data_IF_274166166972
#
_entry.id   IF_274166166972
#
_cell.length_a   1.000
_cell.length_b   1.000
_cell.length_c   1.000
_cell.angle_alpha   90.00
_cell.angle_beta   90.00
_cell.angle_gamma   90.00
#
_symmetry.space_group_name_H-M   'P 1'
#
loop_
_entity.id
_entity.type
_entity.pdbx_description
1 polymer ?
#
# COMPACT_ATOMS: atom_id res chain seq x y z
N UNK A 1 67.01 26.89 -0.18
CA UNK A 1 67.91 25.96 0.20
C UNK A 1 67.53 25.09 1.44
N UNK A 2 67.75 23.61 1.42
CA UNK A 2 68.18 22.72 0.13
C UNK A 2 67.00 21.95 -0.48
N UNK A 3 67.36 21.58 -1.33
CA UNK A 3 66.38 20.21 -2.31
C UNK A 3 67.13 19.11 -1.30
N UNK A 4 65.79 17.84 -1.56
CA UNK A 4 65.97 16.92 -1.51
C UNK A 4 64.94 15.74 -2.26
N UNK A 5 65.84 15.30 -3.25
CA UNK A 5 65.60 14.85 -4.36
C UNK A 5 64.81 13.13 -4.35
N UNK A 6 63.70 12.95 -5.27
CA UNK A 6 63.54 11.55 -5.43
C UNK A 6 63.82 10.92 -5.76
N UNK A 7 64.44 9.65 -6.33
CA UNK A 7 64.64 8.43 -7.41
C UNK A 7 63.41 8.12 -7.97
N UNK A 8 63.61 8.15 -9.08
CA UNK A 8 62.71 7.05 -10.12
C UNK A 8 63.25 5.67 -10.25
N UNK A 9 62.35 4.55 -10.01
CA UNK A 9 62.99 3.36 -10.43
C UNK A 9 61.92 2.65 -10.98
N UNK A 10 62.36 2.81 -12.29
CA UNK A 10 61.35 1.82 -13.72
C UNK A 10 61.96 0.21 -13.80
N UNK A 11 60.62 -0.28 -13.28
CA UNK A 11 60.34 -1.87 -13.37
C UNK A 11 59.19 -2.27 -14.28
N UNK A 12 60.01 -2.85 -15.47
CA UNK A 12 59.35 -2.94 -16.02
C UNK A 12 59.29 -4.62 -15.73
N UNK A 13 57.90 -4.76 -15.80
CA UNK A 13 57.39 -6.09 -15.54
C UNK A 13 56.50 -6.89 -16.65
N UNK A 14 57.24 -8.14 -17.24
CA UNK A 14 56.51 -8.85 -18.27
C UNK A 14 55.13 -9.15 -17.62
N UNK A 15 54.24 -9.10 -18.68
CA UNK A 15 52.89 -9.84 -18.91
C UNK A 15 53.10 -10.84 -19.38
N UNK A 16 53.05 -12.15 -18.18
CA UNK A 16 52.63 -13.68 -18.54
C UNK A 16 51.33 -13.99 -18.98
N UNK A 17 50.81 -14.12 -20.19
CA UNK A 17 49.29 -14.68 -20.42
C UNK A 17 49.06 -16.23 -19.28
N UNK A 18 48.24 -16.03 -18.40
CA UNK A 18 47.98 -17.45 -17.78
C UNK A 18 46.74 -17.64 -18.51
N UNK A 19 45.80 -18.60 -19.47
CA UNK A 19 44.98 -19.04 -19.88
C UNK A 19 44.91 -20.20 -19.22
N UNK A 20 43.18 -19.87 -17.50
CA UNK A 20 42.81 -20.77 -17.22
C UNK A 20 41.62 -20.64 -17.45
N UNK A 21 40.69 -20.96 -17.98
CA UNK A 21 39.23 -20.99 -17.57
C UNK A 21 38.36 -20.92 -16.73
N UNK A 22 37.89 -20.09 -15.96
CA UNK A 22 36.92 -19.65 -14.84
C UNK A 22 35.69 -20.16 -15.35
N UNK A 23 35.27 -21.66 -14.74
CA UNK A 23 33.80 -21.87 -14.61
C UNK A 23 33.47 -20.94 -13.47
N UNK A 24 32.66 -19.81 -13.90
CA UNK A 24 32.09 -19.41 -12.85
C UNK A 24 30.95 -20.06 -11.99
N UNK A 25 31.30 -21.00 -11.01
CA UNK A 25 29.92 -21.77 -10.62
C UNK A 25 29.46 -20.33 -10.01
N UNK A 26 27.79 -20.75 -9.91
CA UNK A 26 26.93 -20.17 -9.62
C UNK A 26 26.98 -20.10 -7.96
N UNK A 27 27.88 -19.16 -7.25
CA UNK A 27 27.82 -19.43 -5.74
C UNK A 27 25.99 -18.78 -5.41
N UNK A 28 25.45 -19.87 -5.06
CA UNK A 28 24.49 -20.04 -3.89
C UNK A 28 24.85 -19.34 -2.73
N UNK A 29 24.29 -17.89 -2.40
CA UNK A 29 24.27 -17.52 -1.52
C UNK A 29 23.82 -17.44 -0.87
N UNK A 30 24.18 -18.58 -0.09
CA UNK A 30 23.15 -19.35 1.43
C UNK A 30 23.46 -18.17 2.15
N UNK A 31 21.48 -17.10 2.78
CA UNK A 31 21.31 -16.23 3.29
C UNK A 31 21.96 -15.99 4.38
N UNK A 32 23.84 -16.13 4.86
CA UNK A 32 23.89 -15.78 6.27
C UNK A 32 23.52 -14.77 6.97
N UNK A 33 22.04 -14.63 7.59
CA UNK A 33 22.22 -13.69 8.53
C UNK A 33 23.42 -13.97 9.50
N UNK A 34 24.10 -12.89 9.72
CA UNK A 34 24.82 -11.93 10.63
C UNK A 34 24.10 -13.13 12.21
N UNK A 35 25.08 -13.49 12.94
CA UNK A 35 24.81 -14.58 14.14
C UNK A 35 24.49 -13.50 15.34
N UNK A 36 24.34 -12.64 15.50
CA UNK A 36 23.63 -12.02 16.44
C UNK A 36 22.20 -11.80 16.94
N UNK A 37 21.77 -12.73 17.51
CA UNK A 37 20.37 -12.75 17.67
C UNK A 37 19.18 -11.81 17.92
N UNK A 38 19.49 -10.95 18.51
CA UNK A 38 19.03 -9.27 18.31
C UNK A 38 18.69 -9.17 17.02
N UNK A 39 19.56 -8.91 15.67
CA UNK A 39 18.97 -8.51 14.85
C UNK A 39 18.36 -9.35 14.27
N UNK A 40 18.07 -10.91 13.98
CA UNK A 40 17.05 -11.23 13.75
C UNK A 40 15.42 -11.08 14.63
N UNK A 41 15.47 -11.35 15.64
CA UNK A 41 14.01 -11.14 15.98
C UNK A 41 13.57 -9.69 16.31
N UNK A 42 14.32 -8.72 16.04
CA UNK A 42 13.98 -7.19 15.57
C UNK A 42 13.72 -7.31 13.97
N UNK A 43 14.69 -8.35 13.01
CA UNK A 43 13.55 -8.17 11.76
C UNK A 43 12.42 -8.90 11.76
N UNK A 44 12.21 -10.13 12.56
CA UNK A 44 10.54 -10.74 12.84
C UNK A 44 9.74 -10.20 13.45
N UNK A 45 10.02 -9.03 14.00
CA UNK A 45 9.33 -8.20 15.16
C UNK A 45 8.31 -7.54 13.28
N UNK A 46 9.46 -7.16 13.24
CA UNK A 46 8.84 -5.64 11.84
C UNK A 46 8.41 -6.62 10.86
N UNK A 47 9.02 -7.50 10.39
CA UNK A 47 8.04 -8.32 9.34
C UNK A 47 6.67 -9.08 10.06
N UNK A 48 6.30 -9.22 11.07
CA UNK A 48 5.21 -9.46 11.49
C UNK A 48 4.70 -8.45 11.62
N UNK A 49 4.90 -7.21 11.73
CA UNK A 49 3.86 -5.81 11.76
C UNK A 49 3.70 -5.43 10.96
N UNK A 50 4.22 -5.49 9.48
CA UNK A 50 4.10 -5.21 8.23
C UNK A 50 2.92 -6.69 7.69
N UNK A 51 3.47 -7.75 7.75
CA UNK A 51 2.01 -8.75 7.53
C UNK A 51 1.21 -8.54 8.11
N UNK A 52 1.08 -8.24 9.12
CA UNK A 52 -0.51 -7.94 10.33
C UNK A 52 -1.09 -6.49 9.69
N UNK A 53 0.03 -5.52 9.54
CA UNK A 53 -1.32 -4.42 8.85
C UNK A 53 -1.35 -4.28 6.72
N UNK A 54 -0.66 -5.47 5.94
CA UNK A 54 -0.83 -6.20 4.84
C UNK A 54 -2.20 -6.82 4.72
N UNK A 55 -1.81 -8.04 5.46
CA UNK A 55 -3.13 -9.05 6.04
C UNK A 55 -4.19 -8.02 6.15
N UNK A 56 -4.50 -7.47 7.06
CA UNK A 56 -5.74 -6.25 7.77
C UNK A 56 -6.16 -5.35 6.06
N UNK A 57 -5.02 -4.84 5.23
CA UNK A 57 -5.51 -4.04 4.10
C UNK A 57 -6.45 -5.07 3.18
N UNK A 58 -6.39 -6.11 3.26
CA UNK A 58 -6.72 -7.32 1.83
C UNK A 58 -7.97 -8.31 2.33
N UNK A 59 -7.57 -9.07 3.63
CA UNK A 59 -8.63 -9.66 4.58
C UNK A 59 -9.82 -8.76 4.77
N UNK A 60 -10.07 -7.67 5.08
CA UNK A 60 -11.28 -7.09 5.06
C UNK A 60 -12.39 -7.43 3.47
N UNK A 61 -11.69 -6.96 2.68
CA UNK A 61 -12.66 -6.80 1.16
C UNK A 61 -13.82 -8.34 1.04
N UNK A 62 -12.90 -9.53 0.80
CA UNK A 62 -13.81 -10.57 1.33
C UNK A 62 -14.69 -10.55 2.19
N UNK A 63 -15.00 -10.05 3.46
CA UNK A 63 -15.77 -10.51 4.51
C UNK A 63 -16.54 -9.34 3.90
N UNK A 64 -16.71 -8.15 3.19
CA UNK A 64 -17.70 -6.78 3.02
C UNK A 64 -18.72 -7.14 3.01
N UNK A 65 -19.29 -8.14 1.97
CA UNK A 65 -20.55 -8.70 2.04
C UNK A 65 -21.39 -9.44 3.05
N UNK A 66 -20.44 -9.98 3.77
CA UNK A 66 -20.92 -10.93 5.00
C UNK A 66 -21.23 -9.59 5.93
N UNK A 67 -20.40 -8.78 6.53
CA UNK A 67 -20.23 -7.35 7.14
C UNK A 67 -21.46 -6.68 6.73
N UNK A 68 -21.66 -6.50 5.60
CA UNK A 68 -23.09 -5.61 5.19
C UNK A 68 -24.78 -6.49 5.12
N UNK A 69 -24.32 -7.67 5.37
CA UNK A 69 -25.53 -8.41 5.66
C UNK A 69 -26.08 -7.95 7.17
N UNK A 70 -24.98 -8.53 7.66
CA UNK A 70 -24.85 -8.50 9.45
C UNK A 70 -25.53 -7.23 10.20
N UNK A 71 -24.54 -6.23 9.48
CA UNK A 71 -25.13 -4.77 9.53
C UNK A 71 -26.17 -4.06 9.01
N UNK A 72 -27.00 -5.03 8.57
CA UNK A 72 -28.30 -4.41 7.65
C UNK A 72 -28.21 -2.97 6.95
N UNK A 73 -26.90 -3.25 6.03
CA UNK A 73 -26.58 -2.46 4.98
C UNK A 73 -26.30 -3.07 3.46
N UNK A 74 -26.49 -2.11 2.26
CA UNK A 74 -25.85 -2.56 1.70
C UNK A 74 -24.03 -2.70 1.16
N UNK A 75 -23.84 -3.93 0.19
CA UNK A 75 -22.56 -3.69 0.32
C UNK A 75 -22.07 -2.79 0.13
N UNK A 76 -22.15 -2.02 -0.63
CA UNK A 76 -21.64 -0.84 -1.56
C UNK A 76 -21.89 0.28 -0.54
N UNK A 77 -22.33 0.62 0.40
CA UNK A 77 -22.10 0.75 1.20
C UNK A 77 -21.01 0.70 2.46
N UNK A 78 -20.53 -0.33 2.33
CA UNK A 78 -19.58 -0.83 2.66
C UNK A 78 -17.97 0.14 3.27
N UNK A 79 -18.14 0.62 1.46
CA UNK A 79 -16.90 1.91 1.40
C UNK A 79 -16.24 2.43 2.48
N UNK A 80 -16.92 3.04 3.00
CA UNK A 80 -16.23 3.93 3.98
C UNK A 80 -14.98 3.04 4.95
N UNK A 81 -15.33 1.66 5.59
CA UNK A 81 -14.70 0.62 6.26
C UNK A 81 -13.54 0.58 5.33
N UNK A 82 -12.85 0.55 4.32
CA UNK A 82 -11.50 0.56 3.54
C UNK A 82 -11.35 1.69 3.39
N UNK A 83 -12.30 2.75 3.39
CA UNK A 83 -11.41 4.17 2.54
C UNK A 83 -10.84 5.02 3.40
N UNK A 84 -11.72 5.21 5.13
CA UNK A 84 -11.44 5.52 6.11
C UNK A 84 -9.84 5.17 6.75
N UNK A 85 -9.43 3.72 7.01
CA UNK A 85 -8.61 3.32 7.04
C UNK A 85 -7.26 3.66 6.30
N UNK A 86 -7.58 3.57 4.79
CA UNK A 86 -6.28 3.84 4.02
C UNK A 86 -5.86 5.95 4.47
N UNK A 87 -7.63 6.49 4.41
CA UNK A 87 -7.50 7.81 4.39
C UNK A 87 -6.79 7.92 5.57
N UNK A 88 -6.80 7.91 7.04
CA UNK A 88 -5.92 8.08 8.01
C UNK A 88 -4.70 7.33 8.06
N UNK A 89 -4.21 6.29 7.12
CA UNK A 89 -2.94 5.71 7.31
C UNK A 89 -2.18 6.74 6.47
N UNK A 90 -3.02 7.46 5.33
CA UNK A 90 -2.16 8.38 4.53
C UNK A 90 -2.13 9.60 5.14
N UNK A 91 -3.18 10.21 6.10
CA UNK A 91 -2.78 11.69 6.67
C UNK A 91 -1.55 11.65 7.55
N UNK A 92 -1.34 10.40 8.38
CA UNK A 92 -0.10 10.29 9.57
C UNK A 92 0.81 9.64 9.33
N UNK A 93 0.92 8.97 8.59
CA UNK A 93 2.28 8.21 8.27
C UNK A 93 3.27 9.30 8.00
N UNK A 94 3.00 10.81 7.53
CA UNK A 94 4.10 11.55 7.39
C UNK A 94 5.01 12.05 8.89
N UNK A 95 4.00 11.73 9.57
CA UNK A 95 4.44 12.50 11.23
C UNK A 95 5.19 11.25 12.14
N UNK A 96 5.03 9.86 11.36
CA UNK A 96 6.08 8.80 12.24
C UNK A 96 7.09 8.88 12.52
N UNK A 97 8.03 9.35 11.40
CA UNK A 97 9.74 9.90 11.26
C UNK A 97 9.69 10.63 12.74
N UNK A 98 8.92 12.08 12.71
CA UNK A 98 9.08 12.69 13.74
C UNK A 98 8.99 12.67 15.33
N UNK A 99 7.55 11.43 15.37
CA UNK A 99 7.21 10.93 16.64
C UNK A 99 8.36 10.21 17.07
N UNK A 100 9.27 9.28 15.76
CA UNK A 100 9.88 8.69 16.30
C UNK A 100 10.96 9.00 17.34
N UNK A 101 11.56 10.03 16.40
CA UNK A 101 12.33 10.98 16.72
C UNK A 101 11.99 11.75 18.22
N UNK A 102 10.92 11.94 18.07
CA UNK A 102 10.64 13.07 19.85
C UNK A 102 10.39 11.86 20.86
N UNK A 103 9.84 11.05 20.35
CA UNK A 103 9.53 10.07 21.62
C UNK A 103 9.94 8.67 21.79
N UNK A 104 11.38 8.63 20.93
CA UNK A 104 11.75 7.08 20.98
C UNK A 104 11.70 6.15 20.15
N UNK A 105 11.85 5.22 19.29
CA UNK A 105 11.03 4.00 17.97
C UNK A 105 10.29 3.52 18.80
N UNK A 106 10.87 2.79 19.87
CA UNK A 106 10.33 1.16 20.94
C UNK A 106 9.00 2.41 21.35
N UNK A 107 8.77 3.69 22.37
CA UNK A 107 7.48 4.05 22.40
C UNK A 107 6.27 3.89 21.71
N UNK A 108 6.82 4.71 20.55
CA UNK A 108 5.69 5.11 19.11
C UNK A 108 5.51 3.71 18.81
N UNK A 109 6.37 2.76 18.35
CA UNK A 109 5.60 1.44 17.67
C UNK A 109 5.20 0.72 18.59
N UNK A 110 5.63 0.58 19.93
CA UNK A 110 4.53 -0.22 20.68
C UNK A 110 3.20 0.57 20.99
N UNK A 111 3.06 2.11 21.30
CA UNK A 111 1.85 2.83 20.95
C UNK A 111 0.86 2.15 19.47
N UNK A 112 1.81 2.08 18.98
CA UNK A 112 1.49 1.99 17.21
C UNK A 112 0.30 0.55 17.91
N UNK A 113 1.19 -0.38 18.01
CA UNK A 113 0.79 -1.97 17.80
C UNK A 113 -0.63 -1.77 18.70
N UNK A 114 -0.31 -0.99 19.97
CA UNK A 114 -1.70 -0.92 20.98
C UNK A 114 -2.88 -0.70 20.26
N UNK A 115 -2.81 0.21 19.83
CA UNK A 115 -4.05 1.16 19.23
C UNK A 115 -4.35 0.17 18.26
N UNK A 116 -3.47 -0.42 17.22
CA UNK A 116 -4.25 -0.88 15.74
C UNK A 116 -4.94 -2.33 16.69
N UNK A 117 -4.37 -2.51 17.90
CA UNK A 117 -4.81 -4.12 18.40
C UNK A 117 -6.27 -3.74 19.16
N UNK A 118 -6.37 -2.66 19.77
CA UNK A 118 -7.53 -2.20 20.69
C UNK A 118 -8.61 -1.82 19.34
N UNK A 119 -8.02 -1.18 18.36
CA UNK A 119 -9.47 -0.49 17.26
C UNK A 119 -9.28 -1.82 16.53
N UNK A 120 -8.61 -3.14 16.41
CA UNK A 120 -9.17 -4.19 15.75
C UNK A 120 -10.41 -5.44 16.63
N UNK A 121 -10.20 -4.84 18.08
CA UNK A 121 -11.19 -5.54 18.87
C UNK A 121 -12.25 -4.50 18.38
N UNK A 122 -12.41 -3.03 18.73
CA UNK A 122 -13.13 -2.74 18.72
C UNK A 122 -13.89 -2.47 16.97
N UNK A 123 -13.29 -3.11 16.29
CA UNK A 123 -13.68 -3.59 14.66
C UNK A 123 -14.80 -4.76 15.09
N UNK A 124 -14.31 -5.27 15.92
CA UNK A 124 -15.16 -6.88 15.93
C UNK A 124 -15.98 -6.63 16.27
N UNK A 125 -15.78 -6.08 17.88
CA UNK A 125 -16.95 -5.74 18.38
C UNK A 125 -18.40 -4.71 17.85
N UNK A 126 -17.92 -4.51 17.08
CA UNK A 126 -19.26 -3.03 16.22
C UNK A 126 -20.46 -3.65 15.69
N UNK A 127 -21.30 -3.41 16.02
CA UNK A 127 -22.98 -3.56 15.61
C UNK A 127 -23.56 -2.54 14.80
N UNK A 128 -22.82 -1.34 14.40
CA UNK A 128 -23.18 -1.13 12.95
C UNK A 128 -22.34 -0.14 12.45
N UNK A 129 -22.31 0.07 11.40
CA UNK A 129 -21.58 0.94 10.10
C UNK A 129 -20.64 1.89 10.82
N UNK A 130 -21.34 2.72 11.42
CA UNK A 130 -20.77 4.01 11.96
C UNK A 130 -19.77 3.74 13.29
N UNK A 131 -20.16 2.45 14.03
CA UNK A 131 -18.76 2.37 14.91
C UNK A 131 -17.30 1.37 14.35
N UNK A 132 -18.00 0.58 13.18
CA UNK A 132 -16.94 -0.58 12.15
C UNK A 132 -16.25 0.91 11.50
N UNK A 133 -16.76 2.03 11.08
CA UNK A 133 -15.94 3.19 10.10
C UNK A 133 -15.32 4.36 11.36
N UNK A 134 -15.54 4.33 12.34
CA UNK A 134 -14.85 4.53 13.55
C UNK A 134 -13.86 4.22 14.21
N UNK A 135 -13.77 3.09 14.17
CA UNK A 135 -12.99 1.53 14.53
C UNK A 135 -12.09 1.61 13.95
N UNK A 136 -12.16 1.57 12.55
CA UNK A 136 -11.36 1.36 11.53
C UNK A 136 -10.45 3.09 11.37
N UNK A 137 -10.81 3.84 11.66
CA UNK A 137 -10.22 5.40 11.25
C UNK A 137 -8.94 5.10 12.48
N UNK A 138 -9.43 4.75 14.20
CA UNK A 138 -8.61 4.40 15.13
C UNK A 138 -7.45 3.22 14.31
N UNK A 139 -7.58 2.75 13.45
CA UNK A 139 -6.68 1.56 13.36
C UNK A 139 -6.16 1.93 12.65
N UNK A 140 -6.92 2.73 11.66
CA UNK A 140 -5.47 3.68 10.69
C UNK A 140 -4.45 4.47 11.32
N UNK A 141 -4.81 5.12 12.73
CA UNK A 141 -3.87 5.81 13.40
C UNK A 141 -2.49 4.79 13.84
N UNK A 142 -2.59 3.87 14.54
CA UNK A 142 -1.98 2.54 14.91
C UNK A 142 -1.33 2.26 13.31
N UNK A 143 -1.87 1.65 12.12
CA UNK A 143 -1.34 1.35 11.03
C UNK A 143 -0.63 2.01 10.32
N UNK A 144 -0.33 3.73 10.68
CA UNK A 144 0.44 4.85 10.06
C UNK A 144 1.50 4.88 10.46
N UNK A 145 1.86 3.83 11.75
CA UNK A 145 3.18 3.98 12.03
C UNK A 145 3.78 2.24 11.95
N UNK A 146 3.39 1.83 11.73
CA UNK A 146 3.66 0.40 11.85
C UNK A 146 4.81 0.32 10.87
N UNK A 147 4.67 0.40 9.78
CA UNK A 147 5.74 0.38 8.44
C UNK A 147 7.08 1.01 9.07
N UNK A 148 6.49 2.47 8.63
CA UNK A 148 7.50 3.61 8.81
C UNK A 148 8.90 3.22 9.93
N UNK A 149 7.67 3.16 11.26
CA UNK A 149 8.45 3.17 12.71
C UNK A 149 9.42 1.94 12.14
N UNK A 150 8.82 0.60 11.91
CA UNK A 150 9.64 -0.71 11.57
C UNK A 150 10.81 -0.33 10.66
N UNK A 151 10.69 0.01 9.77
CA UNK A 151 11.65 0.47 8.44
C UNK A 151 13.09 1.29 9.02
N UNK A 152 12.64 2.46 9.83
CA UNK A 152 13.36 3.00 11.08
C UNK A 152 14.47 2.24 11.82
N UNK A 153 13.32 1.27 12.69
CA UNK A 153 13.93 0.43 13.64
C UNK A 153 15.29 -0.03 13.47
N UNK A 154 14.82 -0.87 11.94
CA UNK A 154 15.89 -2.03 11.04
C UNK A 154 16.84 -0.92 10.64
N UNK A 155 16.64 0.82 10.14
CA UNK A 155 18.00 1.14 9.46
C UNK A 155 18.71 1.64 10.63
N UNK A 156 18.29 1.50 11.69
CA UNK A 156 18.98 2.78 13.03
C UNK A 156 19.96 1.23 13.41
N UNK A 157 19.76 -0.04 13.12
CA UNK A 157 20.39 -1.19 13.82
C UNK A 157 21.19 -2.22 12.97
N UNK A 158 20.43 -1.96 12.00
CA UNK A 158 21.47 -3.12 10.92
C UNK A 158 22.46 -2.30 10.04
N UNK A 159 23.43 -2.98 10.24
CA UNK A 159 25.04 -2.30 9.55
C UNK A 159 24.07 -1.78 7.36
N UNK A 160 24.42 -0.98 7.29
CA UNK A 160 24.81 -0.41 6.28
C UNK A 160 24.51 -1.33 4.63
N UNK A 161 25.81 -2.69 5.02
CA UNK A 161 25.76 -3.93 4.44
C UNK A 161 24.56 -4.80 4.39
N UNK A 162 23.87 -4.91 5.32
CA UNK A 162 23.24 -5.89 5.54
C UNK A 162 21.41 -5.11 5.22
N UNK A 163 21.62 -3.63 5.44
CA UNK A 163 20.51 -3.37 5.35
C UNK A 163 19.23 -3.53 3.89
N UNK A 164 19.95 -3.51 3.00
CA UNK A 164 19.17 -4.00 2.09
C UNK A 164 18.98 -5.48 2.31
N UNK A 165 19.44 -6.30 3.05
CA UNK A 165 18.65 -7.28 2.63
C UNK A 165 17.38 -7.85 3.81
N UNK A 166 17.62 -6.90 4.82
CA UNK A 166 16.92 -6.57 6.09
C UNK A 166 15.40 -6.21 5.47
N UNK A 167 15.16 -5.08 4.73
CA UNK A 167 14.04 -4.57 4.10
C UNK A 167 13.62 -5.50 3.44
N UNK A 168 14.60 -6.54 2.51
CA UNK A 168 13.91 -7.26 1.45
C UNK A 168 13.31 -8.35 2.41
N UNK A 169 13.75 -9.14 3.18
CA UNK A 169 13.09 -9.65 4.13
C UNK A 169 11.83 -9.31 4.92
N UNK A 170 11.95 -7.95 5.55
CA UNK A 170 10.45 -7.45 5.98
C UNK A 170 9.50 -7.41 4.58
N UNK A 171 9.98 -7.07 3.59
CA UNK A 171 9.09 -6.86 2.50
C UNK A 171 8.31 -8.29 1.55
N UNK A 172 9.46 -9.24 2.08
CA UNK A 172 8.52 -10.57 2.20
C UNK A 172 7.48 -10.47 2.41
N UNK A 173 7.54 -10.67 3.74
CA UNK A 173 6.70 -11.04 5.05
C UNK A 173 5.03 -9.86 4.20
N UNK A 174 5.57 -8.96 4.09
CA UNK A 174 4.37 -7.70 3.67
C UNK A 174 3.92 -7.97 2.07
N UNK A 175 4.13 -8.58 1.82
CA UNK A 175 3.77 -9.43 0.32
C UNK A 175 3.30 -10.80 0.39
N UNK A 176 2.79 -11.48 1.94
CA UNK A 176 2.22 -12.36 2.68
C UNK A 176 0.67 -11.85 2.40
N UNK A 177 0.59 -10.90 3.07
CA UNK A 177 -0.52 -10.11 3.22
C UNK A 177 -1.83 -10.40 2.29
N UNK A 178 -1.39 -10.12 0.94
CA UNK A 178 -2.12 -9.60 -0.28
C UNK A 178 -2.70 -11.03 -0.93
N UNK A 179 -1.83 -12.54 -0.72
CA UNK A 179 -1.71 -13.70 -0.79
C UNK A 179 -2.49 -14.34 -0.14
N UNK A 180 -2.18 -14.46 1.40
CA UNK A 180 -2.99 -14.83 2.51
C UNK A 180 -4.40 -14.00 2.46
N UNK A 181 -4.22 -12.97 2.74
CA UNK A 181 -5.29 -12.29 3.39
C UNK A 181 -7.09 -12.92 2.64
N UNK A 182 -7.58 -12.80 1.25
CA UNK A 182 -8.35 -12.92 0.97
C UNK A 182 -8.92 -14.39 0.84
N UNK A 183 -8.04 -15.02 0.78
CA UNK A 183 -8.67 -17.22 1.33
C UNK A 183 -8.79 -16.79 2.80
N UNK A 184 -7.89 -16.52 3.76
CA UNK A 184 -7.97 -16.33 4.86
C UNK A 184 -9.52 -15.67 5.62
N UNK A 185 -9.71 -14.35 5.03
CA UNK A 185 -11.12 -13.65 5.27
C UNK A 185 -12.08 -14.52 4.89
N UNK A 186 -12.19 -15.33 3.41
CA UNK A 186 -13.23 -15.96 3.00
C UNK A 186 -13.35 -17.26 3.71
N UNK A 187 -12.35 -17.67 4.34
CA UNK A 187 -12.39 -18.68 5.03
C UNK A 187 -13.09 -18.54 7.07
N UNK A 188 -12.49 -17.32 7.26
CA UNK A 188 -12.96 -17.02 8.73
C UNK A 188 -14.20 -16.48 8.42
N UNK A 189 -15.07 -15.96 7.43
CA UNK A 189 -16.40 -15.52 7.55
C UNK A 189 -17.30 -16.61 6.89
N UNK A 190 -17.03 -17.57 6.25
CA UNK A 190 -17.65 -18.78 6.04
C UNK A 190 -17.91 -19.83 7.38
N UNK A 191 -16.46 -19.86 7.63
CA UNK A 191 -16.35 -21.31 8.86
C UNK A 191 -16.60 -20.56 10.38
N UNK A 192 -16.56 -19.22 11.00
CA UNK A 192 -16.38 -18.57 11.71
C UNK A 192 -17.68 -17.64 12.04
N UNK A 193 -16.99 -16.28 11.86
CA UNK A 193 -17.61 -14.94 11.75
C UNK A 193 -16.95 -14.03 10.77
N UNK A 194 -17.88 -12.92 10.56
CA UNK A 194 -16.84 -11.77 9.98
C UNK A 194 -16.10 -11.06 11.00
N UNK A 195 -15.87 -11.12 12.17
CA UNK A 195 -15.60 -10.28 13.65
C UNK A 195 -14.16 -11.28 13.64
N UNK A 196 -13.81 -12.21 13.40
CA UNK A 196 -12.95 -12.71 13.07
C UNK A 196 -11.95 -12.29 12.23
N UNK A 197 -12.13 -11.60 11.37
CA UNK A 197 -11.32 -10.83 10.55
C UNK A 197 -10.47 -9.75 11.11
N UNK A 198 -10.72 -9.64 12.40
CA UNK A 198 -10.09 -8.15 12.81
C UNK A 198 -9.41 -9.24 14.39
N UNK A 199 -10.22 -9.92 14.44
CA UNK A 199 -9.45 -10.72 16.36
C UNK A 199 -8.05 -11.41 15.36
N UNK A 200 -8.06 -11.53 14.15
CA UNK A 200 -6.80 -12.11 13.85
C UNK A 200 -5.55 -11.65 14.24
N UNK A 201 -5.68 -10.26 14.29
CA UNK A 201 -5.00 -9.21 14.07
C UNK A 201 -4.52 -9.31 15.70
N UNK A 202 -5.12 -9.79 16.36
CA UNK A 202 -4.62 -9.43 18.35
C UNK A 202 -3.70 -10.52 19.13
N UNK A 203 -4.14 -11.37 18.40
CA UNK A 203 -2.51 -12.51 19.00
C UNK A 203 -1.63 -11.95 18.48
N UNK A 204 -1.69 -11.85 16.82
CA UNK A 204 -0.46 -11.11 16.41
C UNK A 204 0.62 -9.95 16.94
N UNK A 205 -0.72 -9.18 17.30
CA UNK A 205 -0.36 -7.42 18.15
C UNK A 205 0.37 -7.93 19.26
N UNK A 206 -0.36 -8.78 20.23
CA UNK A 206 0.06 -8.79 21.45
C UNK A 206 1.61 -9.21 21.57
N UNK A 207 1.84 -10.35 20.96
CA UNK A 207 2.96 -10.99 20.65
C UNK A 207 4.28 -9.94 20.29
N UNK A 208 3.94 -8.96 19.05
CA UNK A 208 4.40 -8.06 18.83
C UNK A 208 4.54 -7.25 19.68
N UNK A 209 3.42 -6.67 20.66
CA UNK A 209 3.81 -5.67 21.33
C UNK A 209 4.59 -6.04 22.85
N UNK A 210 4.86 -7.50 22.81
CA UNK A 210 5.30 -8.19 23.97
C UNK A 210 7.15 -8.46 23.57
N UNK A 211 6.85 -8.56 22.33
CA UNK A 211 8.50 -8.41 21.79
C UNK A 211 9.41 -7.51 21.27
N UNK A 212 8.28 -6.01 21.23
CA UNK A 212 8.99 -4.99 21.22
C UNK A 212 9.60 -4.16 22.67
N UNK A 213 8.53 -4.93 23.67
CA UNK A 213 8.92 -4.43 24.65
C UNK A 213 9.93 -5.12 25.64
N UNK A 214 10.20 -6.48 24.87
CA UNK A 214 12.09 -7.45 25.09
C UNK A 214 12.79 -6.82 24.98
N UNK A 215 12.94 -6.86 23.28
CA UNK A 215 14.02 -6.82 22.68
C UNK A 215 14.17 -5.68 21.95
N UNK A 216 13.36 -4.81 21.78
CA UNK A 216 13.79 -3.08 21.21
C UNK A 216 14.30 -2.16 22.27
N UNK A 217 15.49 -1.93 22.37
CA UNK A 217 15.62 -1.36 23.21
C UNK A 217 15.59 0.25 23.22
N UNK A 218 16.30 0.97 24.08
CA UNK A 218 15.40 2.42 24.13
C UNK A 218 16.20 2.88 23.65
N UNK A 219 15.79 3.51 22.43
CA UNK A 219 16.28 5.11 21.81
C UNK A 219 16.80 6.36 22.60
N UNK A 220 17.33 6.72 22.46
CA UNK A 220 17.65 8.80 23.23
C UNK A 220 16.53 9.51 22.33
N UNK A 221 15.98 9.87 22.79
CA UNK A 221 14.72 10.67 22.04
C UNK A 221 15.60 12.06 22.25
N UNK A 222 15.86 12.46 20.43
CA UNK A 222 16.40 13.95 20.08
C UNK A 222 15.05 14.89 20.39
N UNK A 223 15.85 15.63 20.03
CA UNK A 223 15.11 17.24 19.78
C UNK A 223 14.74 17.60 18.14
N UNK A 224 14.02 17.03 18.08
CA UNK A 224 13.81 17.48 16.42
C UNK A 224 12.99 18.62 16.42
N UNK A 225 13.24 19.40 15.26
CA UNK A 225 13.17 20.61 14.73
C UNK A 225 11.12 20.77 14.63
N UNK A 226 10.72 21.73 15.35
CA UNK A 226 9.28 21.28 15.43
C UNK A 226 8.25 21.46 14.05
N UNK A 227 7.21 19.87 14.06
CA UNK A 227 6.42 19.49 13.31
C UNK A 227 5.45 20.35 12.30
N UNK A 228 5.62 20.13 11.20
CA UNK A 228 4.81 21.06 10.51
C UNK A 228 3.24 20.77 10.21
N UNK A 229 2.94 20.92 11.70
CA UNK A 229 1.09 20.77 11.47
C UNK A 229 0.43 21.12 10.70
N UNK A 230 1.27 23.17 10.24
CA UNK A 230 0.10 23.56 8.92
C UNK A 230 -0.22 22.85 7.75
N UNK A 231 1.34 22.63 7.70
CA UNK A 231 1.41 21.75 6.20
C UNK A 231 0.72 20.04 5.98
N UNK A 232 1.05 19.51 7.17
CA UNK A 232 0.50 17.88 7.26
C UNK A 232 -1.32 18.33 7.29
N UNK A 233 -1.98 19.39 8.28
CA UNK A 233 -3.39 19.65 8.32
C UNK A 233 -4.17 20.26 7.28
N UNK A 234 -3.40 20.64 6.07
CA UNK A 234 -3.65 21.29 4.65
C UNK A 234 -3.83 20.03 3.73
N UNK A 235 -2.70 19.33 4.09
CA UNK A 235 -2.57 18.18 2.80
C UNK A 235 -3.86 17.26 3.55
N UNK A 236 -3.99 16.96 4.50
CA UNK A 236 -4.97 15.87 5.09
C UNK A 236 -6.48 16.64 4.28
N UNK A 237 -6.35 17.57 4.96
CA UNK A 237 -7.75 18.38 4.51
C UNK A 237 -7.84 18.24 3.01
N UNK A 238 -6.95 18.31 1.94
CA UNK A 238 -7.35 18.39 0.40
C UNK A 238 -7.43 16.88 0.28
N UNK A 239 -6.97 16.10 0.86
CA UNK A 239 -6.93 13.89 0.79
C UNK A 239 -8.35 13.88 1.11
N UNK A 240 -8.73 14.48 2.31
CA UNK A 240 -10.14 14.26 2.83
C UNK A 240 -11.40 14.94 1.96
N UNK A 241 -11.04 16.00 1.27
CA UNK A 241 -11.99 16.78 0.44
C UNK A 241 -12.13 16.24 -0.56
N UNK A 242 -10.84 16.00 -1.45
CA UNK A 242 -10.86 14.89 -2.56
C UNK A 242 -11.43 13.67 -2.75
N UNK A 243 -11.54 13.00 -1.74
CA UNK A 243 -12.10 11.73 -1.31
C UNK A 243 -13.49 12.13 -1.30
N UNK A 244 -14.06 13.01 -0.42
CA UNK A 244 -15.44 12.95 -0.35
C UNK A 244 -15.96 13.64 -1.62
N UNK A 245 -15.09 14.46 -2.38
CA UNK A 245 -15.94 14.80 -3.68
C UNK A 245 -16.54 14.13 -4.61
N UNK A 246 -15.91 12.62 -4.49
CA UNK A 246 -16.04 12.17 -5.42
C UNK A 246 -17.37 11.04 -5.37
N UNK A 247 -17.98 10.96 -4.02
CA UNK A 247 -19.38 10.59 -3.35
C UNK A 247 -19.16 11.19 -1.95
N UNK A 248 -20.27 12.24 -1.85
CA UNK A 248 -20.54 13.58 -1.14
C UNK A 248 -21.21 12.63 -0.90
N UNK A 249 -21.48 13.02 1.22
CA UNK A 249 -22.90 12.17 1.73
C UNK A 249 -24.54 12.38 1.80
N UNK A 250 -23.80 13.91 0.92
CA UNK A 250 -25.33 14.36 0.98
C UNK A 250 -25.71 13.55 -0.57
N UNK A 251 -27.42 13.79 -0.48
CA UNK A 251 -28.01 13.10 -1.85
C UNK A 251 -28.53 14.49 -2.59
N UNK A 252 -28.97 15.16 -1.89
CA UNK A 252 -29.62 16.96 -2.55
C UNK A 252 -28.60 17.60 -2.83
N UNK A 253 -28.71 17.90 -4.19
CA UNK A 253 -27.64 19.06 -4.37
C UNK A 253 -25.90 18.48 -4.62
N UNK A 254 -25.64 17.22 -4.88
CA UNK A 254 -24.72 16.38 -4.96
C UNK A 254 -23.58 16.44 -6.12
N UNK A 255 -24.11 17.33 -6.90
CA UNK A 255 -23.20 18.01 -7.95
C UNK A 255 -22.16 18.88 -7.13
N UNK A 256 -23.37 20.13 -6.60
CA UNK A 256 -22.26 21.50 -5.98
C UNK A 256 -22.06 20.74 -4.71
N UNK A 257 -22.09 20.13 -4.20
CA UNK A 257 -21.54 19.45 -3.01
C UNK A 257 -20.11 19.04 -3.26
N UNK A 258 -19.86 17.90 -4.65
CA UNK A 258 -18.76 17.02 -5.54
C UNK A 258 -18.06 18.33 -5.45
N UNK A 259 -18.27 19.38 -6.60
CA UNK A 259 -17.82 20.57 -6.99
C UNK A 259 -17.04 21.65 -5.42
N UNK A 260 -17.85 21.89 -4.89
CA UNK A 260 -17.13 22.37 -3.86
C UNK A 260 -16.10 21.70 -2.70
N UNK A 261 -16.21 20.55 -2.50
CA UNK A 261 -14.99 19.69 -1.91
C UNK A 261 -14.32 19.49 -3.07
N UNK A 262 -14.16 19.37 -4.19
CA UNK A 262 -13.24 19.40 -4.74
C UNK A 262 -12.31 21.06 -4.77
N UNK A 263 -13.04 21.60 -4.57
CA UNK A 263 -12.36 23.64 -4.51
C UNK A 263 -11.78 23.59 -3.74
N UNK A 264 -12.33 22.71 -2.52
CA UNK A 264 -12.07 23.01 -1.24
C UNK A 264 -10.42 21.96 -1.17
N UNK A 265 -10.66 20.90 -1.72
CA UNK A 265 -9.34 19.79 -1.83
C UNK A 265 -8.48 20.65 -2.31
N UNK A 266 -8.55 21.26 -3.45
CA UNK A 266 -7.50 21.81 -4.56
C UNK A 266 -7.16 22.66 -4.00
N UNK A 267 -7.74 24.11 -3.09
CA UNK A 267 -7.53 24.71 -2.33
C UNK A 267 -6.95 24.59 -1.20
N UNK A 268 -7.25 23.71 -1.12
CA UNK A 268 -6.11 23.28 0.01
C UNK A 268 -4.39 22.58 0.02
N UNK A 269 -4.58 22.02 -1.41
CA UNK A 269 -3.48 21.36 -2.08
C UNK A 269 -2.59 22.43 -2.44
N UNK A 270 -3.50 23.63 -2.83
CA UNK A 270 -2.49 24.94 -3.35
C UNK A 270 -1.97 25.59 -2.36
N UNK A 271 -2.63 25.77 -1.55
CA UNK A 271 -2.22 26.70 0.13
C UNK A 271 -1.21 26.09 0.64
N UNK A 272 -1.12 24.70 0.50
CA UNK A 272 0.23 23.93 0.62
C UNK A 272 1.53 24.64 0.14
N UNK A 273 1.65 25.39 -1.38
CA UNK A 273 2.85 26.10 -1.96
C UNK A 273 3.12 26.98 -1.09
N UNK A 274 2.44 27.76 -1.06
CA UNK A 274 3.06 29.04 -0.40
C UNK A 274 3.63 28.92 0.82
N UNK A 275 2.95 27.52 1.79
CA UNK A 275 3.33 27.62 3.24
C UNK A 275 4.87 26.93 2.89
N UNK A 276 4.81 25.98 2.28
CA UNK A 276 5.89 25.19 2.33
C UNK A 276 7.19 26.40 1.82
N UNK A 277 7.28 26.80 1.11
CA UNK A 277 8.02 28.06 0.06
C UNK A 277 8.42 29.20 1.32
N UNK A 278 7.76 29.26 2.92
CA UNK A 278 7.96 29.90 3.80
C UNK A 278 8.65 29.51 4.94
N UNK A 279 8.41 28.23 5.06
CA UNK A 279 9.20 27.13 6.04
C UNK A 279 10.06 26.61 5.84
N UNK A 280 11.14 27.16 6.84
CA UNK A 280 12.51 26.28 6.88
C UNK A 280 12.64 24.96 6.67
N UNK A 281 11.65 23.92 7.21
CA UNK A 281 11.07 22.80 7.45
C UNK A 281 9.88 22.25 7.04
N UNK A 282 9.78 22.15 5.59
CA UNK A 282 8.43 22.04 5.46
C UNK A 282 8.23 20.41 5.56
N UNK A 283 6.94 19.77 5.45
CA UNK A 283 6.65 18.37 5.75
C UNK A 283 7.28 18.07 4.70
N UNK A 284 6.83 18.63 3.14
CA UNK A 284 7.70 18.08 1.86
C UNK A 284 8.47 18.85 1.09
N UNK A 285 9.97 19.01 0.96
CA UNK A 285 10.77 19.89 -0.04
C UNK A 285 9.54 20.06 -1.43
N UNK A 286 9.20 21.26 -1.85
CA UNK A 286 8.91 21.25 -3.09
C UNK A 286 9.91 21.44 -4.17
N UNK A 287 11.48 21.43 -3.78
CA UNK A 287 12.81 20.92 -4.58
C UNK A 287 12.50 19.32 -5.12
N UNK A 288 11.94 18.27 -4.83
CA UNK A 288 11.62 16.93 -5.44
C UNK A 288 10.78 17.10 -6.51
N UNK A 289 10.18 18.19 -6.69
CA UNK A 289 9.11 18.26 -8.30
C UNK A 289 10.13 18.65 -9.00
N UNK A 290 11.99 19.36 -8.96
CA UNK A 290 12.49 19.70 -9.75
C UNK A 290 13.13 18.34 -10.13
N UNK A 291 13.54 17.24 -9.69
CA UNK A 291 13.68 16.22 -10.26
C UNK A 291 12.83 15.45 -11.27
N UNK A 292 13.13 15.18 -12.69
CA UNK A 292 12.60 15.05 -14.01
C UNK A 292 11.58 13.87 -13.70
N UNK A 293 12.02 12.41 -12.97
CA UNK A 293 10.57 11.59 -13.04
C UNK A 293 9.84 11.84 -11.45
N UNK A 294 10.14 12.02 -10.74
CA UNK A 294 9.41 12.90 -9.32
C UNK A 294 8.30 12.57 -9.70
N UNK A 295 7.65 14.13 -10.42
CA UNK A 295 6.32 14.95 -10.94
C UNK A 295 5.72 13.63 -11.69
N UNK A 296 6.44 13.42 -12.83
CA UNK A 296 5.66 12.84 -13.88
C UNK A 296 5.47 11.24 -13.40
N UNK A 297 6.23 11.00 -12.47
CA UNK A 297 6.19 9.58 -12.21
C UNK A 297 5.01 9.43 -10.81
N UNK A 298 4.93 10.47 -9.66
CA UNK A 298 3.70 10.84 -8.99
C UNK A 298 2.71 10.57 -9.50
N UNK A 299 2.26 11.21 -10.68
CA UNK A 299 0.89 11.65 -11.29
C UNK A 299 0.54 10.37 -12.18
N UNK A 300 1.52 10.03 -12.58
CA UNK A 300 1.28 8.45 -13.28
C UNK A 300 0.86 6.95 -12.50
N UNK A 301 1.56 7.52 -11.41
CA UNK A 301 1.35 6.25 -10.17
C UNK A 301 -0.25 6.60 -9.65
N UNK A 302 -0.03 7.89 -9.62
CA UNK A 302 -1.65 8.29 -8.73
C UNK A 302 -3.24 7.91 -10.17
N UNK A 303 -2.47 8.47 -11.09
CA UNK A 303 -3.88 7.82 -12.22
C UNK A 303 -3.77 6.02 -12.61
N UNK A 304 -2.80 5.19 -12.80
CA UNK A 304 -2.70 4.12 -12.63
C UNK A 304 -3.13 3.46 -11.18
N UNK A 305 -3.07 3.62 -10.27
CA UNK A 305 -3.83 3.51 -8.98
C UNK A 305 -4.85 3.87 -8.89
N UNK A 306 -5.48 4.66 -9.14
CA UNK A 306 -7.20 5.11 -9.50
C UNK A 306 -7.92 3.66 -10.16
N UNK A 307 -7.28 3.56 -11.02
CA UNK A 307 -7.79 2.51 -12.38
C UNK A 307 -8.04 1.13 -11.45
N UNK A 308 -6.92 0.80 -10.74
CA UNK A 308 -6.28 -0.65 -10.50
C UNK A 308 -6.55 -1.07 -9.20
N UNK A 309 -6.55 0.14 -8.27
CA UNK A 309 -7.21 -0.20 -6.53
C UNK A 309 -8.61 -0.41 -6.35
N UNK A 310 -9.45 -0.32 -7.58
CA UNK A 310 -10.52 -0.47 -7.21
C UNK A 310 -10.98 -1.74 -7.49
N UNK A 311 -10.08 -2.90 -7.67
CA UNK A 311 -10.30 -3.83 -8.57
C UNK A 311 -10.32 -5.40 -7.16
N UNK A 312 -9.20 -4.57 -6.17
CA UNK A 312 -9.78 -5.51 -5.11
C UNK A 312 -10.35 -5.14 -4.15
N UNK A 313 -11.30 -4.59 -4.12
CA UNK A 313 -12.53 -3.99 -3.82
C UNK A 313 -13.85 -4.82 -4.02
N UNK A 314 -13.61 -4.10 -5.96
CA UNK A 314 -14.89 -4.76 -6.75
C UNK A 314 -14.89 -6.18 -6.84
N UNK A 315 -13.74 -7.10 -6.97
CA UNK A 315 -13.97 -8.28 -7.40
C UNK A 315 -14.28 -9.20 -6.41
N UNK A 316 -14.34 -8.81 -4.85
CA UNK A 316 -15.15 -9.84 -4.44
C UNK A 316 -16.64 -9.48 -4.57
N UNK A 317 -16.81 -7.89 -4.55
CA UNK A 317 -18.82 -7.92 -4.66
C UNK A 317 -19.21 -8.56 -5.71
N UNK A 318 -18.20 -8.70 -6.92
CA UNK A 318 -18.62 -9.09 -8.12
C UNK A 318 -19.51 -11.16 -7.95
N UNK A 319 -17.96 -11.66 -7.01
CA UNK A 319 -18.11 -12.89 -7.16
C UNK A 319 -18.93 -13.21 -5.90
N UNK A 320 -18.97 -12.69 -5.12
CA UNK A 320 -20.54 -12.74 -3.73
C UNK A 320 -21.35 -12.12 -4.28
N UNK A 321 -21.79 -11.18 -4.65
CA UNK A 321 -23.22 -11.06 -5.12
C UNK A 321 -23.71 -11.13 -6.12
N UNK A 322 -23.31 -10.80 -7.28
CA UNK A 322 -23.50 -11.47 -8.58
C UNK A 322 -23.32 -12.40 -8.96
N UNK A 323 -22.09 -13.02 -9.08
CA UNK A 323 -21.83 -14.77 -9.48
C UNK A 323 -22.27 -16.00 -8.18
N UNK A 324 -22.61 -15.45 -7.28
CA UNK A 324 -23.12 -15.80 -5.78
C UNK A 324 -22.11 -16.96 -5.57
N UNK A 325 -20.36 -16.07 -5.49
CA UNK A 325 -20.03 -17.43 -5.08
C UNK A 325 -19.51 -17.15 -3.36
N UNK A 326 -19.17 -18.74 -2.87
CA UNK A 326 -19.20 -18.29 -0.98
C UNK A 326 -17.72 -17.22 -0.95
N UNK A 327 -17.45 -16.51 0.21
CA UNK A 327 -16.41 -15.97 0.84
C UNK A 327 -15.77 -16.66 0.10
N UNK A 328 -15.24 -17.93 0.96
CA UNK A 328 -13.67 -19.03 0.92
C UNK A 328 -13.99 -19.30 -0.54
N UNK A 329 -14.80 -19.47 -1.46
CA UNK A 329 -14.34 -19.65 -3.08
C UNK A 329 -13.84 -18.28 -3.71
N UNK A 330 -14.62 -17.46 -3.73
CA UNK A 330 -14.18 -16.03 -3.63
C UNK A 330 -12.64 -15.62 -3.58
N UNK A 331 -11.84 -16.21 -2.17
CA UNK A 331 -10.47 -15.79 -1.87
C UNK A 331 -9.52 -16.85 -1.85
N UNK A 332 -10.25 -17.75 -2.60
CA UNK A 332 -9.65 -19.16 -3.08
C UNK A 332 -8.92 -18.55 -4.40
N UNK A 333 -9.94 -17.71 -5.10
CA UNK A 333 -10.12 -17.70 -7.29
C UNK A 333 -9.19 -15.99 -7.19
N UNK A 334 -9.09 -15.43 -5.83
CA UNK A 334 -8.25 -14.33 -5.77
C UNK A 334 -6.53 -14.50 -5.76
N UNK A 335 -5.87 -15.90 -5.23
CA UNK A 335 -4.75 -16.54 -5.01
C UNK A 335 -4.18 -16.28 -6.39
N UNK A 336 -4.14 -16.86 -7.36
CA UNK A 336 -4.09 -16.96 -8.76
C UNK A 336 -3.08 -16.16 -8.92
N UNK A 337 -3.54 -14.48 -8.59
CA UNK A 337 -3.50 -13.10 -9.24
C UNK A 337 -2.69 -12.63 -7.95
N UNK A 338 -2.51 -12.97 -6.82
CA UNK A 338 -1.22 -12.83 -5.86
C UNK A 338 -0.51 -13.58 -6.33
N UNK A 339 -0.35 -14.93 -6.34
CA UNK A 339 1.15 -15.76 -6.69
C UNK A 339 1.42 -15.20 -8.27
N UNK A 340 0.66 -15.09 -9.40
CA UNK A 340 1.21 -14.34 -10.03
C UNK A 340 1.95 -13.07 -10.09
N UNK A 341 1.42 -11.99 -9.27
CA UNK A 341 2.20 -10.58 -9.04
C UNK A 341 3.51 -11.07 -8.17
N UNK A 342 3.78 -12.00 -7.18
CA UNK A 342 4.69 -12.28 -6.78
C UNK A 342 5.87 -13.25 -7.20
N UNK A 343 5.47 -14.27 -8.68
CA UNK A 343 6.06 -14.55 -9.20
C UNK A 343 6.87 -13.34 -10.33
N UNK A 344 6.10 -12.81 -11.57
CA UNK A 344 6.13 -11.65 -12.26
C UNK A 344 7.37 -10.31 -11.66
N UNK A 345 7.25 -10.23 -10.55
CA UNK A 345 8.24 -9.38 -10.08
C UNK A 345 9.80 -9.77 -10.41
N UNK A 346 10.00 -10.56 -10.54
CA UNK A 346 11.25 -11.23 -11.55
C UNK A 346 11.89 -11.35 -12.86
N UNK A 347 10.84 -10.55 -13.45
CA UNK A 347 11.10 -10.53 -14.14
C UNK A 347 10.97 -8.59 -15.17
N UNK A 348 10.79 -7.70 -14.06
CA UNK A 348 10.57 -6.41 -13.96
C UNK A 348 12.45 -6.00 -14.72
N UNK A 349 13.05 -6.08 -14.31
CA UNK A 349 14.44 -6.20 -14.06
C UNK A 349 14.82 -6.41 -15.75
N UNK A 350 14.92 -7.32 -16.18
CA UNK A 350 15.40 -8.15 -17.82
C UNK A 350 14.46 -7.03 -18.32
N UNK A 351 13.36 -6.69 -17.90
CA UNK A 351 12.08 -6.38 -19.45
C UNK A 351 12.63 -4.62 -19.14
N UNK A 352 12.75 -4.47 -18.37
CA UNK A 352 13.03 -2.59 -17.83
C UNK A 352 14.37 -2.24 -18.75
N UNK A 353 15.28 -3.13 -18.45
CA UNK A 353 16.43 -3.19 -19.00
C UNK A 353 16.44 -3.31 -20.51
N UNK A 354 15.56 -4.12 -21.49
CA UNK A 354 15.50 -4.62 -22.74
C UNK A 354 14.77 -2.75 -23.32
N UNK A 355 13.92 -2.64 -22.59
CA UNK A 355 12.79 -2.22 -23.44
C UNK A 355 12.72 -0.49 -23.09
N UNK A 356 13.11 -0.46 -21.76
CA UNK A 356 13.12 1.29 -20.75
C UNK A 356 11.91 1.42 -20.47
N UNK A 357 11.87 2.10 -19.32
CA UNK A 357 10.79 2.08 -18.44
C UNK A 357 9.32 2.70 -19.34
N UNK A 358 9.70 3.85 -20.06
CA UNK A 358 8.56 4.49 -20.56
C UNK A 358 7.66 3.26 -21.49
N UNK A 359 8.63 2.27 -22.31
CA UNK A 359 7.37 1.44 -23.37
C UNK A 359 7.19 0.21 -22.57
N UNK A 360 7.89 0.07 -21.29
CA UNK A 360 7.31 -1.39 -20.47
C UNK A 360 6.08 -0.66 -19.86
N UNK A 361 5.59 0.22 -19.12
CA UNK A 361 4.65 1.03 -18.53
C UNK A 361 3.56 1.57 -19.08
N UNK A 362 3.38 1.50 -20.52
CA UNK A 362 2.81 2.03 -21.80
C UNK A 362 1.98 0.55 -21.71
N UNK A 363 2.70 -0.76 -22.61
CA UNK A 363 2.40 -1.52 -22.76
C UNK A 363 1.67 -2.10 -21.36
N UNK A 364 2.48 -2.45 -20.57
CA UNK A 364 2.01 -3.02 -19.11
C UNK A 364 0.29 -2.26 -18.97
N UNK A 365 0.78 -1.26 -18.82
CA UNK A 365 -0.48 -0.30 -18.43
C UNK A 365 -1.85 -1.16 -19.69
N UNK A 366 -1.49 -0.72 -21.20
CA UNK A 366 -3.00 -1.69 -22.07
C UNK A 366 -2.82 -3.16 -21.08
N UNK A 367 -2.19 -3.72 -20.56
CA UNK A 367 -2.38 -5.58 -20.65
C UNK A 367 -3.51 -5.45 -19.19
N UNK A 368 -3.33 -4.10 -18.35
CA UNK A 368 -4.10 -4.24 -17.14
C UNK A 368 -5.53 -3.71 -17.20
N UNK A 369 -5.65 -2.58 -18.29
CA UNK A 369 -6.73 -2.53 -18.75
C UNK A 369 -7.20 -3.25 -19.59
N UNK A 370 -6.99 -4.16 -20.03
CA UNK A 370 -7.42 -5.00 -21.03
C UNK A 370 -7.94 -6.07 -20.15
N UNK A 371 -7.26 -6.14 -19.14
CA UNK A 371 -7.90 -7.35 -18.15
C UNK A 371 -8.99 -6.59 -17.46
N UNK A 372 -8.75 -5.47 -16.83
CA UNK A 372 -9.94 -4.79 -16.20
C UNK A 372 -11.39 -4.69 -17.40
N UNK A 373 -11.31 -4.59 -18.11
CA UNK A 373 -12.05 -4.83 -19.12
C UNK A 373 -12.66 -6.17 -19.87
N UNK A 374 -11.87 -6.96 -19.36
CA UNK A 374 -12.14 -8.18 -19.76
C UNK A 374 -12.90 -9.09 -18.51
N UNK A 375 -12.83 -8.28 -17.44
CA UNK A 375 -14.04 -8.85 -15.78
C UNK A 375 -15.35 -8.56 -16.14
N UNK A 376 -15.29 -7.58 -17.15
CA UNK A 376 -16.88 -6.89 -17.95
C UNK A 376 -17.45 -8.21 -18.66
N UNK A 377 -16.29 -8.83 -19.11
CA UNK A 377 -17.57 -10.08 -20.08
C UNK A 377 -17.72 -11.18 -19.35
N UNK A 378 -16.92 -11.18 -18.26
CA UNK A 378 -17.40 -12.74 -17.22
C UNK A 378 -18.49 -11.98 -16.18
N UNK A 379 -18.53 -10.93 -16.21
CA UNK A 379 -19.87 -10.36 -15.71
C UNK A 379 -21.53 -10.62 -15.94
N UNK A 380 -20.98 -10.73 -17.25
CA UNK A 380 -21.96 -10.77 -18.76
C UNK A 380 -22.58 -12.57 -18.75
N UNK A 381 -21.22 -13.37 -18.64
CA UNK A 381 -21.03 -14.72 -18.72
C UNK A 381 -20.06 -15.61 -17.51
N UNK A 382 -20.35 -15.93 -16.97
CA UNK A 382 -19.73 -16.89 -15.93
C UNK A 382 -18.93 -17.51 -16.62
N UNK A 383 -17.19 -17.57 -16.70
CA UNK A 383 -16.74 -18.47 -16.86
C UNK A 383 -15.68 -18.52 -16.45
N UNK A 384 -15.60 -19.87 -15.11
CA UNK A 384 -14.30 -19.89 -13.80
C UNK A 384 -12.62 -19.87 -14.75
N UNK A 385 -12.78 -20.20 -15.84
CA UNK A 385 -11.47 -20.59 -16.45
C UNK A 385 -11.05 -19.27 -17.16
N UNK A 386 -11.96 -18.47 -17.83
CA UNK A 386 -11.53 -17.12 -17.89
C UNK A 386 -11.43 -16.51 -16.75
N UNK A 387 -11.98 -16.02 -16.07
CA UNK A 387 -11.45 -15.69 -14.34
C UNK A 387 -10.23 -15.54 -14.04
N UNK A 388 -10.07 -17.03 -14.30
CA UNK A 388 -8.53 -17.37 -13.67
C UNK A 388 -7.52 -17.09 -14.27
N UNK A 389 -8.35 -16.87 -15.46
CA UNK A 389 -6.28 -16.23 -16.45
C UNK A 389 -6.58 -14.83 -16.18
N UNK A 390 -7.74 -14.18 -16.58
CA UNK A 390 -7.81 -12.47 -16.53
C UNK A 390 -7.27 -12.04 -14.63
N UNK A 391 -7.43 -12.85 -13.70
CA UNK A 391 -6.62 -12.57 -12.84
C UNK A 391 -4.99 -12.95 -12.33
N UNK A 392 -4.72 -14.55 -13.21
CA UNK A 392 -3.50 -13.84 -13.07
C UNK A 392 -2.78 -13.06 -14.19
N UNK A 393 -3.65 -12.76 -15.31
CA UNK A 393 -2.88 -11.45 -15.74
C UNK A 393 -2.82 -10.52 -15.26
N UNK A 394 -4.00 -10.06 -15.00
CA UNK A 394 -3.90 -8.76 -13.59
C UNK A 394 -2.84 -8.58 -12.44
N UNK A 395 -3.14 -9.91 -12.09
CA UNK A 395 -2.33 -9.88 -10.65
C UNK A 395 -0.65 -9.63 -11.08
N UNK A 396 -0.08 -10.50 -12.42
CA UNK A 396 1.13 -10.11 -12.18
C UNK A 396 1.32 -8.57 -13.21
N UNK A 397 0.19 -8.22 -14.16
CA UNK A 397 0.43 -6.80 -14.78
C UNK A 397 0.58 -5.85 -13.71
N UNK A 398 -0.54 -6.02 -12.68
CA UNK A 398 -0.32 -4.47 -11.61
C UNK A 398 0.64 -4.73 -10.66
N UNK A 399 0.98 -5.49 -10.13
CA UNK A 399 2.34 -5.92 -9.68
C UNK A 399 3.33 -5.60 -10.21
N UNK A 400 4.06 -5.98 -11.56
CA UNK A 400 5.07 -5.24 -12.36
C UNK A 400 4.51 -3.90 -12.34
N UNK A 401 3.49 -3.34 -12.75
CA UNK A 401 3.25 -2.02 -12.52
C UNK A 401 3.73 -0.98 -11.81
N UNK A 402 3.16 -1.80 -10.46
CA UNK A 402 4.12 -1.02 -9.18
C UNK A 402 5.02 -0.87 -8.76
N UNK A 403 5.88 -1.77 -9.28
CA UNK A 403 7.36 -2.21 -8.86
C UNK A 403 7.97 -0.93 -9.58
N UNK A 404 7.54 -0.87 -11.19
CA UNK A 404 8.29 -0.14 -12.07
C UNK A 404 8.21 1.10 -11.89
N UNK A 405 7.00 1.51 -11.53
CA UNK A 405 6.35 3.13 -11.00
C UNK A 405 6.94 3.74 -10.05
N UNK A 406 7.01 2.38 -8.80
CA UNK A 406 8.15 2.85 -7.51
C UNK A 406 9.25 3.11 -8.51
N UNK A 407 9.83 2.44 -8.84
CA UNK A 407 11.58 2.33 -9.41
C UNK A 407 11.16 3.64 -9.88
N UNK A 408 10.72 3.92 -11.16
CA UNK A 408 10.79 5.19 -12.33
C UNK A 408 10.78 6.74 -11.38
N UNK A 409 9.40 6.13 -10.34
CA UNK A 409 9.74 8.03 -9.46
C UNK A 409 10.79 8.34 -8.44
N UNK A 410 10.93 7.02 -7.67
CA UNK A 410 12.12 7.46 -6.66
C UNK A 410 13.59 7.09 -7.50
N UNK A 411 13.43 7.08 -8.26
CA UNK A 411 15.02 6.72 -9.28
C UNK A 411 15.45 8.46 -9.58
N UNK A 412 16.65 8.38 -9.49
CA UNK A 412 17.21 9.98 -9.18
C UNK A 412 17.09 10.91 -7.48
N UNK A 413 16.59 10.57 -7.07
CA UNK A 413 16.47 11.35 -5.75
C UNK A 413 17.64 11.27 -4.69
N UNK A 414 18.02 12.47 -4.23
CA UNK A 414 18.89 12.23 -3.29
C UNK A 414 18.79 11.50 -2.05
N UNK A 415 19.73 10.81 -1.92
CA UNK A 415 20.01 10.39 -0.16
C UNK A 415 19.44 11.33 0.83
N UNK A 416 19.13 12.58 0.86
CA UNK A 416 18.41 13.54 1.67
C UNK A 416 17.35 13.83 1.20
N UNK A 417 16.90 13.46 0.60
CA UNK A 417 15.21 13.87 -0.12
C UNK A 417 14.15 12.64 -0.29
N UNK A 418 15.42 10.92 -0.17
CA UNK A 418 14.86 9.98 -0.71
C UNK A 418 13.71 9.55 0.74
N UNK A 419 13.59 9.86 1.89
CA UNK A 419 12.62 9.50 2.83
C UNK A 419 11.37 10.73 2.56
N UNK A 420 11.73 12.06 2.63
CA UNK A 420 10.08 12.42 2.00
C UNK A 420 9.90 12.34 0.83
N UNK A 421 10.69 12.47 -0.20
CA UNK A 421 9.99 12.22 -1.46
C UNK A 421 9.26 10.49 -0.93
N UNK A 422 9.38 9.02 -0.47
CA UNK A 422 9.05 8.33 -0.40
C UNK A 422 7.81 8.30 0.63
N UNK A 423 8.14 9.50 1.17
CA UNK A 423 6.68 9.69 2.07
C UNK A 423 5.66 10.57 1.30
N UNK A 424 5.80 11.33 0.71
CA UNK A 424 4.54 11.73 -0.50
C UNK A 424 4.66 10.59 -1.31
N UNK A 425 4.89 9.71 -2.10
CA UNK A 425 4.83 9.05 -2.85
C UNK A 425 3.75 7.81 -1.99
N UNK A 426 4.21 7.44 -0.91
CA UNK A 426 3.16 6.64 -0.23
C UNK A 426 1.53 7.10 0.04
N UNK A 427 1.76 8.53 0.62
CA UNK A 427 0.73 9.46 0.58
C UNK A 427 -0.63 9.19 -0.69
N UNK A 428 0.33 9.80 -1.55
CA UNK A 428 -0.39 9.97 -3.16
C UNK A 428 -0.89 8.32 -3.16
N UNK A 429 -0.22 7.33 -3.27
CA UNK A 429 -0.72 6.04 -3.18
C UNK A 429 -1.95 5.45 -2.27
N UNK A 430 -2.24 5.76 -0.89
CA UNK A 430 -2.96 5.78 -0.58
C UNK A 430 -4.14 6.82 -0.39
N UNK A 431 -4.19 8.08 -1.03
CA UNK A 431 -5.31 8.63 -1.70
C UNK A 431 -5.90 8.28 -2.84
N UNK A 432 -4.96 7.40 -3.44
CA UNK A 432 -5.30 6.96 -5.06
C UNK A 432 -6.11 5.22 -4.75
N UNK A 433 -5.78 5.16 -3.53
CA UNK A 433 -6.91 3.69 -3.17
C UNK A 433 -8.15 3.93 -2.25
N UNK A 434 -8.03 5.27 -1.83
CA UNK A 434 -9.67 5.96 -1.50
C UNK A 434 -10.03 6.47 -2.22
N UNK A 435 -9.46 7.35 -3.23
CA UNK A 435 -10.35 8.00 -4.62
C UNK A 435 -11.04 6.43 -5.40
N UNK A 436 -10.17 5.10 -5.55
CA UNK A 436 -10.53 4.12 -6.27
C UNK A 436 -11.37 3.63 -5.78
N UNK A 437 -11.56 3.16 -4.19
CA UNK A 437 -12.66 2.75 -3.99
C UNK A 437 -13.97 3.49 -4.19
N UNK A 438 -14.60 5.10 -3.78
CA UNK A 438 -15.29 6.17 -3.79
C UNK A 438 -15.72 5.54 -5.69
N UNK A 439 -14.79 6.26 -6.91
CA UNK A 439 -15.14 5.89 -7.64
C UNK A 439 -16.27 4.44 -8.25
N UNK A 440 -15.58 3.37 -7.78
CA UNK A 440 -16.35 2.34 -8.23
C UNK A 440 -18.00 1.87 -7.17
N UNK A 441 -17.98 2.74 -6.15
CA UNK A 441 -19.40 2.68 -6.06
C UNK A 441 -20.14 4.00 -6.68
N UNK A 442 -19.63 4.95 -6.44
CA UNK A 442 -20.12 6.36 -7.74
C UNK A 442 -21.06 5.44 -9.06
N UNK A 443 -20.53 4.68 -9.36
CA UNK A 443 -21.31 4.29 -10.91
C UNK A 443 -22.17 3.28 -10.38
N UNK A 444 -22.55 2.94 -9.63
CA UNK A 444 -23.75 1.55 -9.21
C UNK A 444 -24.88 2.32 -8.58
N UNK A 445 -25.04 3.30 -8.57
CA UNK A 445 -26.45 3.91 -8.16
C UNK A 445 -27.19 4.65 -9.62
N UNK A 446 -27.64 3.20 -10.56
CA UNK A 446 -28.72 2.66 -11.00
C UNK A 446 -29.37 1.99 -10.11
N UNK A 447 -30.17 2.32 -8.80
CA UNK A 447 -31.41 1.64 -8.50
C UNK A 447 -32.10 1.00 -9.22
N UNK A 448 -32.65 -0.20 -8.98
CA UNK A 448 -33.87 -0.36 -9.56
C UNK A 448 -34.65 -0.44 -8.44
N UNK A 449 -35.93 0.35 -8.62
CA UNK A 449 -37.23 0.52 -7.38
C UNK A 449 -37.21 -0.71 -6.90
N UNK A 450 -37.47 -0.74 -5.26
CA UNK A 450 -37.76 -1.81 -4.35
C UNK A 450 -39.04 -2.24 -4.88
N UNK A 451 -39.04 -3.70 -5.27
CA UNK A 451 -40.24 -4.31 -5.51
C UNK A 451 -39.53 -5.16 -6.79
N UNK A 452 -39.36 -4.30 -8.02
CA UNK A 452 -38.66 -5.21 -9.21
C UNK A 452 -38.52 -7.21 -9.06
N UNK A 453 -39.18 -7.68 -9.39
CA UNK A 453 -38.63 -8.94 -9.68
C UNK A 453 -37.65 -8.70 -10.64
N UNK A 454 -35.95 -9.73 -10.96
CA UNK A 454 -35.05 -9.67 -11.52
C UNK A 454 -35.22 -10.46 -12.92
N UNK A 455 -36.07 -9.69 -13.77
CA UNK A 455 -36.56 -10.09 -15.31
C UNK A 455 -36.17 -8.46 -15.84
N UNK A 456 -35.35 -8.85 -16.99
CA UNK A 456 -34.96 -7.79 -17.56
C UNK A 456 -33.41 -7.64 -17.38
N UNK A 457 -32.44 -7.85 -17.80
CA UNK A 457 -31.72 -7.08 -17.52
C UNK A 457 -30.49 -6.32 -18.88
N UNK A 458 -30.87 -5.38 -19.55
CA UNK A 458 -30.10 -4.56 -20.05
C UNK A 458 -29.52 -3.19 -20.57
N UNK A 459 -30.21 -2.77 -19.20
CA UNK A 459 -30.00 -1.24 -19.00
C UNK A 459 -28.47 -1.24 -17.98
N UNK A 460 -28.27 -1.92 -16.89
CA UNK A 460 -27.36 -1.32 -16.23
C UNK A 460 -26.08 -2.35 -16.54
N UNK A 461 -26.15 -3.29 -17.33
CA UNK A 461 -24.45 -4.07 -17.97
C UNK A 461 -23.51 -2.98 -18.03
N UNK A 462 -23.79 -2.05 -19.27
CA UNK A 462 -23.22 -1.81 -19.69
C UNK A 462 -21.91 -0.06 -19.21
N UNK A 463 -22.41 0.09 -18.10
CA UNK A 463 -21.90 1.58 -17.44
C UNK A 463 -21.35 0.89 -16.33
N UNK A 464 -21.10 0.07 -15.24
CA UNK A 464 -19.94 -0.02 -14.19
C UNK A 464 -18.96 -0.45 -14.76
N UNK A 465 -18.61 -0.64 -16.20
CA UNK A 465 -17.03 -1.15 -16.60
C UNK A 465 -16.40 -0.08 -17.56
N UNK A 466 -17.34 0.49 -17.59
CA UNK A 466 -16.49 2.01 -18.63
C UNK A 466 -15.77 3.09 -18.05
N UNK A 467 -14.77 2.56 -17.19
CA UNK A 467 -13.62 3.64 -16.84
C UNK A 467 -12.13 2.74 -16.87
#
# INVERSE_FOLDING_TARGET
MPSRDFPMTTGIGTIERSKSGTRRAFRTTHFAMSREPTHSVLLWIVAAAFFMQSLDTTIVNTALPSIAQSLHASPLAMQPVVVVYTLTMAMLTPASGWLADRFGTRRVFSVAILVFVLASIGCAASHTLGQLVVARAVQGIGGSMLLPIGRLAVLRRVPGEQYVAAIAFVSIAGQLGPIVGPTLGGWLTQAISWHWVFIVNVPVGVVGFIAVQRYLPHDQATQPPPFDFVGCALLSAAMIALSLAIDPPMSTHRAAWSAALAGLGLASALAYLPHARRRTQPLFRLGLFREPNFGSGLLGNLLCRIGTSSVPFMLPLLMQVQLGYTPLRSGLMMLPAAIAGVIAKRWIAPLVKRFGYAAFLVVNTGIVGCAIAGFALVSARPAPVLEGVLLIVFGAANSMQFAAMNGVTLKGLSHADAGSGNSLFTMMQMLAMGLASRSAAGSSTCSPPIGARWRTGSCCRSRAWAW
#
